data_IF_403368969031
#
_entry.id   IF_403368969031
#
_cell.length_a   1.000
_cell.length_b   1.000
_cell.length_c   1.000
_cell.angle_alpha   90.00
_cell.angle_beta   90.00
_cell.angle_gamma   90.00
#
_symmetry.space_group_name_H-M   'P 1'
#
loop_
_entity.id
_entity.type
_entity.pdbx_description
1 polymer ?
#
# COMPACT_ATOMS: atom_id res chain seq x y z
N UNK A 1 -64.35 -19.28 33.69
CA UNK A 1 -63.67 -18.19 34.64
C UNK A 1 -62.24 -18.81 33.96
N UNK A 2 -61.97 -17.21 33.37
CA UNK A 2 -61.06 -16.16 34.25
C UNK A 2 -60.04 -16.11 34.18
N UNK A 3 -59.20 -15.16 32.81
CA UNK A 3 -57.99 -14.23 33.18
C UNK A 3 -56.95 -14.80 34.02
N UNK A 4 -55.49 -14.83 33.65
CA UNK A 4 -54.33 -14.57 34.17
C UNK A 4 -53.13 -14.16 32.70
N UNK A 5 -53.80 -13.56 32.45
CA UNK A 5 -52.74 -12.33 31.30
C UNK A 5 -52.17 -11.86 32.72
N UNK A 6 -50.67 -11.47 32.31
CA UNK A 6 -49.60 -10.63 32.80
C UNK A 6 -49.45 -10.70 33.91
N UNK A 7 -48.16 -11.35 34.35
CA UNK A 7 -47.24 -11.15 35.17
C UNK A 7 -46.13 -12.30 34.96
N UNK A 8 -45.28 -11.87 34.30
CA UNK A 8 -43.89 -12.34 33.95
C UNK A 8 -42.90 -10.89 33.40
N UNK A 9 -43.45 -10.09 33.37
CA UNK A 9 -42.70 -8.97 32.57
C UNK A 9 -42.02 -8.08 33.33
N UNK A 10 -41.88 -8.38 34.48
CA UNK A 10 -41.26 -7.79 35.88
C UNK A 10 -40.32 -7.77 36.58
N UNK A 11 -39.05 -8.49 36.41
CA UNK A 11 -37.98 -8.56 37.07
C UNK A 11 -36.88 -9.07 36.30
N UNK A 12 -36.18 -7.92 35.47
CA UNK A 12 -34.70 -7.85 34.88
C UNK A 12 -34.38 -6.37 34.55
N UNK A 13 -35.01 -5.37 35.36
CA UNK A 13 -34.33 -4.29 35.24
C UNK A 13 -33.24 -3.80 36.15
N UNK A 14 -31.79 -4.17 35.52
CA UNK A 14 -30.85 -3.61 36.00
C UNK A 14 -29.55 -4.22 35.32
N UNK A 15 -29.13 -4.11 34.21
CA UNK A 15 -27.45 -4.43 33.53
C UNK A 15 -27.32 -2.78 33.66
N UNK A 16 -26.23 -2.68 33.95
CA UNK A 16 -25.71 -1.59 33.70
C UNK A 16 -25.64 -0.88 32.38
N UNK A 17 -25.81 0.47 31.41
CA UNK A 17 -25.51 1.49 31.19
C UNK A 17 -23.43 1.41 30.88
N UNK A 18 -23.28 0.25 30.01
CA UNK A 18 -21.86 1.12 30.32
C UNK A 18 -21.39 1.49 28.47
N UNK A 19 -21.70 3.02 28.98
CA UNK A 19 -20.79 3.60 27.77
C UNK A 19 -19.60 3.12 27.60
N UNK A 20 -19.34 2.43 26.21
CA UNK A 20 -17.64 1.92 26.05
C UNK A 20 -18.01 3.09 25.18
N UNK A 21 -17.59 4.28 25.56
CA UNK A 21 -16.61 5.13 24.55
C UNK A 21 -15.35 4.82 24.52
N UNK A 22 -14.77 3.74 23.64
CA UNK A 22 -13.74 3.03 23.27
C UNK A 22 -14.26 2.65 21.08
N UNK A 23 -14.61 3.62 20.45
CA UNK A 23 -15.27 3.18 19.49
C UNK A 23 -13.80 4.55 18.59
N UNK A 24 -13.70 5.26 18.58
CA UNK A 24 -12.98 6.41 17.75
C UNK A 24 -11.84 5.16 16.54
N UNK A 25 -11.07 4.75 17.37
CA UNK A 25 -9.76 4.32 16.09
C UNK A 25 -10.04 3.19 15.80
N UNK A 26 -11.25 2.36 16.60
CA UNK A 26 -11.14 0.95 16.03
C UNK A 26 -11.94 0.89 14.77
N UNK A 27 -13.12 2.01 15.43
CA UNK A 27 -14.07 2.16 14.13
C UNK A 27 -13.08 2.79 12.46
N UNK A 28 -12.28 3.66 12.73
CA UNK A 28 -11.40 4.59 11.91
C UNK A 28 -10.61 3.22 11.15
N UNK A 29 -10.16 2.31 11.71
CA UNK A 29 -9.04 1.62 11.69
C UNK A 29 -10.09 0.22 10.69
N UNK A 30 -11.33 0.25 10.54
CA UNK A 30 -12.00 -0.75 10.59
C UNK A 30 -12.39 -0.24 9.01
N UNK A 31 -12.89 0.95 9.39
CA UNK A 31 -13.01 1.93 8.23
C UNK A 31 -12.09 2.45 6.62
N UNK A 32 -10.53 2.67 7.59
CA UNK A 32 -9.34 1.99 6.79
C UNK A 32 -9.27 1.02 5.99
N UNK A 33 -9.39 -0.44 6.63
CA UNK A 33 -9.39 -1.43 6.33
C UNK A 33 -10.41 -2.12 5.17
N UNK A 34 -11.43 -1.17 5.45
CA UNK A 34 -12.63 -1.11 3.93
C UNK A 34 -12.60 -0.80 2.57
N UNK A 35 -11.79 1.03 3.18
CA UNK A 35 -11.18 1.95 2.21
C UNK A 35 -10.05 1.07 1.29
N UNK A 36 -8.99 0.60 2.02
CA UNK A 36 -7.96 -0.31 1.57
C UNK A 36 -8.70 -1.72 0.68
N UNK A 37 -9.71 -2.22 0.97
CA UNK A 37 -10.16 -3.11 -0.01
C UNK A 37 -10.59 -2.13 -1.55
N UNK A 38 -11.31 -1.27 -1.24
CA UNK A 38 -11.44 -0.49 -2.61
C UNK A 38 -10.17 -0.21 -3.48
N UNK A 39 -9.01 -0.09 -3.01
CA UNK A 39 -7.80 -0.05 -3.74
C UNK A 39 -7.33 -1.17 -4.58
N UNK A 40 -7.89 -1.17 -5.67
CA UNK A 40 -7.78 -1.81 -6.84
C UNK A 40 -6.29 -2.54 -6.49
N UNK A 41 -5.53 -3.30 -5.68
CA UNK A 41 -3.65 -3.48 -5.86
C UNK A 41 -4.25 -4.62 -7.25
N UNK A 42 -2.87 -3.68 -7.80
CA UNK A 42 -2.87 -4.83 -9.73
C UNK A 42 -2.52 -5.64 -8.96
N UNK A 43 -3.15 -7.06 -9.80
CA UNK A 43 -2.68 -8.40 -9.91
C UNK A 43 -1.19 -8.63 -9.77
N UNK A 44 -0.40 -9.53 -9.07
CA UNK A 44 0.59 -9.84 -8.99
C UNK A 44 1.26 -9.78 -10.11
N UNK A 45 0.79 -10.19 -11.04
CA UNK A 45 1.60 -10.70 -12.10
C UNK A 45 1.52 -9.11 -13.59
N UNK A 46 0.87 -7.99 -13.03
CA UNK A 46 0.97 -6.88 -13.65
C UNK A 46 2.11 -6.39 -12.56
N UNK A 47 2.02 -6.27 -11.49
CA UNK A 47 3.34 -6.03 -10.92
C UNK A 47 4.57 -6.25 -11.08
N UNK A 48 5.03 -7.43 -11.39
CA UNK A 48 5.78 -8.31 -11.88
C UNK A 48 6.40 -8.15 -13.50
N UNK A 49 5.19 -7.66 -14.37
CA UNK A 49 5.98 -7.32 -15.37
C UNK A 49 6.46 -6.09 -15.59
N UNK A 50 5.46 -5.00 -15.00
CA UNK A 50 6.35 -3.66 -15.07
C UNK A 50 7.46 -3.41 -14.09
N UNK A 51 7.75 -4.14 -12.96
CA UNK A 51 9.01 -4.58 -12.62
C UNK A 51 9.75 -5.38 -13.40
N UNK A 52 9.47 -5.82 -14.46
CA UNK A 52 10.51 -6.36 -14.81
C UNK A 52 10.93 -5.39 -16.35
N UNK A 53 10.32 -5.07 -16.96
CA UNK A 53 10.22 -4.13 -18.03
C UNK A 53 11.08 -2.24 -17.19
N UNK A 54 10.77 -1.98 -15.74
CA UNK A 54 11.35 -0.92 -15.46
C UNK A 54 13.29 -1.86 -15.28
N UNK A 55 13.41 -2.97 -15.16
CA UNK A 55 14.95 -3.62 -14.55
C UNK A 55 15.10 -3.73 -16.13
N UNK A 56 14.61 -4.04 -17.25
CA UNK A 56 15.33 -3.66 -18.27
C UNK A 56 15.98 -2.61 -18.81
N UNK A 57 14.78 -1.29 -18.63
CA UNK A 57 15.29 0.25 -18.73
C UNK A 57 16.43 0.53 -18.20
N UNK A 58 16.38 -0.24 -16.39
CA UNK A 58 17.81 0.37 -15.83
C UNK A 58 19.15 -0.36 -16.07
N UNK A 59 18.80 -1.68 -16.99
CA UNK A 59 20.39 -2.30 -17.33
C UNK A 59 20.65 -1.89 -19.07
N UNK A 60 19.62 -0.98 -19.38
CA UNK A 60 20.60 -0.17 -20.77
C UNK A 60 20.86 1.08 -20.68
N UNK A 61 20.12 1.56 -19.83
CA UNK A 61 20.59 2.93 -19.35
C UNK A 61 21.91 3.26 -18.47
N UNK A 62 21.91 1.90 -18.12
CA UNK A 62 23.11 1.47 -17.41
C UNK A 62 24.14 1.53 -18.67
N UNK A 63 24.57 0.35 -19.30
CA UNK A 63 25.14 0.34 -20.48
C UNK A 63 25.03 1.90 -21.12
N UNK A 64 24.22 2.36 -21.65
CA UNK A 64 24.31 3.16 -22.39
C UNK A 64 25.37 4.64 -21.64
N UNK A 65 24.89 4.80 -20.73
CA UNK A 65 25.90 5.76 -19.40
C UNK A 65 27.20 5.52 -19.77
N UNK A 66 27.66 4.02 -19.08
CA UNK A 66 28.78 3.22 -19.66
C UNK A 66 29.42 3.56 -20.67
N UNK A 67 28.79 3.33 -21.96
CA UNK A 67 29.58 3.52 -23.59
C UNK A 67 29.76 4.99 -23.59
N UNK A 68 28.96 5.74 -23.06
CA UNK A 68 29.11 7.29 -22.75
C UNK A 68 30.03 7.90 -22.21
N UNK A 69 30.41 7.14 -20.88
CA UNK A 69 31.26 7.92 -20.25
C UNK A 69 32.80 7.41 -20.45
N UNK A 70 32.99 6.07 -21.30
CA UNK A 70 34.19 5.19 -21.73
C UNK A 70 34.26 5.98 -23.22
N UNK A 71 33.39 5.88 -23.63
CA UNK A 71 33.70 6.86 -25.20
C UNK A 71 34.36 8.26 -24.86
N UNK A 72 33.56 8.94 -23.90
CA UNK A 72 34.13 10.59 -23.64
C UNK A 72 35.56 9.88 -22.93
N UNK A 73 35.79 9.67 -22.31
CA UNK A 73 37.01 9.20 -21.76
C UNK A 73 37.93 9.13 -22.17
N UNK A 74 37.86 8.15 -23.40
CA UNK A 74 38.94 7.45 -24.73
C UNK A 74 38.90 9.19 -25.70
N UNK A 75 38.00 10.22 -25.90
CA UNK A 75 37.87 10.95 -26.94
C UNK A 75 38.79 12.24 -26.28
N UNK A 76 38.78 12.67 -24.76
CA UNK A 76 39.68 13.42 -23.72
C UNK A 76 40.96 12.79 -24.04
N UNK A 77 41.12 11.14 -23.97
CA UNK A 77 43.17 10.84 -23.82
C UNK A 77 43.17 11.17 -25.11
N UNK A 78 42.60 11.13 -26.11
CA UNK A 78 42.92 11.26 -27.47
C UNK A 78 43.43 12.90 -27.82
N UNK A 79 42.40 13.77 -27.30
CA UNK A 79 42.96 15.23 -27.32
C UNK A 79 43.69 15.47 -26.80
N UNK A 80 44.10 15.08 -25.44
CA UNK A 80 45.34 15.35 -24.25
C UNK A 80 46.58 14.42 -25.08
N UNK A 81 46.69 13.40 -26.17
CA UNK A 81 47.53 12.77 -26.43
C UNK A 81 47.87 13.97 -27.90
N UNK A 82 46.97 14.41 -28.44
CA UNK A 82 47.29 15.52 -29.51
C UNK A 82 48.21 16.53 -29.38
N UNK A 83 47.83 17.10 -28.30
CA UNK A 83 48.45 18.29 -27.90
C UNK A 83 49.50 18.11 -26.57
N UNK A 84 50.15 17.20 -26.65
CA UNK A 84 51.69 16.48 -25.63
C UNK A 84 52.67 16.38 -26.92
#
# INVERSE_FOLDING_TARGET
MAKKEVDSKAAKAAKPEKEKKKGGIKKYLKDLKSEIKKVVWPSRKQVVNNTGIVMTVMVITGMFLFAIDTGLAAAIKALLSIGS
#
